data_IF_773264320290
#
_entry.id   IF_773264320290
#
_cell.length_a   1.000
_cell.length_b   1.000
_cell.length_c   1.000
_cell.angle_alpha   90.00
_cell.angle_beta   90.00
_cell.angle_gamma   90.00
#
_symmetry.space_group_name_H-M   'P 1'
#
loop_
_entity.id
_entity.type
_entity.pdbx_description
1 polymer ?
#
# COMPACT_ATOMS: atom_id res chain seq x y z
N UNK A 1 0.24 -18.22 30.34
CA UNK A 1 0.57 -17.58 28.83
C UNK A 1 2.20 -17.71 29.12
N UNK A 2 2.67 -18.26 27.58
CA UNK A 2 3.95 -18.29 27.44
C UNK A 2 4.40 -16.85 27.02
N UNK A 3 6.04 -16.16 27.56
CA UNK A 3 6.58 -15.07 27.52
C UNK A 3 6.96 -15.19 26.43
N UNK A 4 6.59 -13.50 26.13
CA UNK A 4 6.96 -13.85 24.40
C UNK A 4 8.40 -13.40 24.02
N UNK A 5 9.20 -13.71 23.24
CA UNK A 5 10.67 -13.91 23.35
C UNK A 5 10.72 -11.87 22.67
N UNK A 6 11.73 -11.68 23.75
CA UNK A 6 12.10 -10.03 23.30
C UNK A 6 13.59 -9.89 22.86
N UNK A 7 14.34 -8.67 22.30
CA UNK A 7 15.18 -8.56 22.04
C UNK A 7 16.22 -8.50 22.31
N UNK A 8 16.05 -8.74 24.18
CA UNK A 8 16.93 -8.30 24.96
C UNK A 8 17.02 -9.85 25.33
N UNK A 9 16.09 -11.39 25.10
CA UNK A 9 16.46 -12.34 24.79
C UNK A 9 17.36 -13.19 23.95
N UNK A 10 17.08 -12.40 22.76
CA UNK A 10 18.48 -12.40 21.50
C UNK A 10 19.20 -12.06 21.77
N UNK A 11 19.84 -10.95 22.36
CA UNK A 11 21.08 -10.54 22.38
C UNK A 11 21.51 -10.98 23.96
N UNK A 12 21.48 -11.67 24.70
CA UNK A 12 21.75 -12.36 25.53
C UNK A 12 21.71 -13.64 25.20
N UNK A 13 21.38 -14.31 23.88
CA UNK A 13 21.37 -15.72 23.02
C UNK A 13 22.50 -15.33 22.63
N UNK A 14 23.03 -14.41 22.07
CA UNK A 14 24.14 -14.16 20.79
C UNK A 14 25.27 -12.88 21.24
N UNK A 15 25.13 -13.23 22.90
CA UNK A 15 26.34 -12.72 23.56
C UNK A 15 26.42 -10.53 22.85
N UNK A 16 25.69 -10.00 22.97
CA UNK A 16 25.74 -8.82 22.24
C UNK A 16 24.58 -7.82 22.92
N UNK A 17 24.55 -6.55 22.70
CA UNK A 17 24.19 -5.21 23.14
C UNK A 17 22.98 -5.51 22.60
N UNK A 18 21.66 -5.14 22.98
CA UNK A 18 20.29 -5.05 21.77
C UNK A 18 20.65 -4.54 20.94
N UNK A 19 20.78 -3.20 20.97
CA UNK A 19 21.39 -2.25 19.81
C UNK A 19 21.93 -2.54 18.64
N UNK A 20 23.11 -3.84 18.64
CA UNK A 20 23.71 -4.68 18.07
C UNK A 20 22.73 -5.62 17.50
N UNK A 21 22.07 -6.01 17.97
CA UNK A 21 20.29 -6.64 17.68
C UNK A 21 19.78 -5.86 16.74
N UNK A 22 19.03 -5.11 17.47
CA UNK A 22 18.81 -4.07 16.30
C UNK A 22 19.27 -3.27 15.27
N UNK A 23 20.38 -3.18 15.26
CA UNK A 23 21.12 -2.76 13.86
C UNK A 23 21.14 -4.34 12.90
N UNK A 24 21.56 -5.67 13.07
CA UNK A 24 21.10 -6.58 12.30
C UNK A 24 20.05 -6.57 11.73
N UNK A 25 18.87 -6.64 12.80
CA UNK A 25 17.65 -6.81 12.09
C UNK A 25 17.04 -5.57 11.78
N UNK A 26 17.34 -4.40 11.34
CA UNK A 26 17.64 -3.32 10.53
C UNK A 26 18.74 -3.33 9.01
N UNK A 27 19.24 -4.76 9.03
CA UNK A 27 20.41 -4.52 7.95
C UNK A 27 21.43 -3.60 7.82
N UNK A 28 21.71 -2.97 8.86
CA UNK A 28 22.63 -1.47 8.65
C UNK A 28 24.00 -2.29 8.79
N UNK A 29 24.37 -1.69 7.94
CA UNK A 29 25.87 -2.27 7.65
C UNK A 29 27.24 -1.76 8.23
N UNK A 30 26.93 -1.45 9.38
CA UNK A 30 27.63 -1.26 11.22
C UNK A 30 27.96 -2.53 12.01
N UNK A 31 27.29 -3.68 11.47
CA UNK A 31 27.70 -4.67 12.23
C UNK A 31 28.68 -6.22 11.33
N UNK A 32 29.82 -6.04 11.38
CA UNK A 32 30.48 -7.26 11.16
C UNK A 32 29.85 -8.86 10.88
N UNK A 33 30.13 -8.86 9.92
CA UNK A 33 29.81 -10.19 9.29
C UNK A 33 29.21 -11.31 10.34
N UNK A 34 30.15 -11.92 10.93
CA UNK A 34 30.29 -12.54 12.31
C UNK A 34 29.57 -12.48 13.19
N UNK A 35 29.30 -11.04 13.86
CA UNK A 35 28.43 -11.20 14.43
C UNK A 35 26.90 -10.92 14.01
N UNK A 36 26.65 -10.79 13.02
CA UNK A 36 25.26 -11.05 12.16
C UNK A 36 24.86 -11.97 12.28
N UNK A 37 25.98 -13.21 11.81
CA UNK A 37 25.52 -14.42 11.70
C UNK A 37 25.05 -15.21 13.08
N UNK A 38 25.46 -14.73 14.37
CA UNK A 38 25.55 -14.87 15.39
C UNK A 38 23.80 -14.51 16.32
N UNK A 39 23.54 -13.16 15.33
CA UNK A 39 22.48 -12.91 16.15
C UNK A 39 21.70 -13.14 15.18
N UNK A 40 21.35 -13.82 13.92
CA UNK A 40 20.11 -14.12 13.28
C UNK A 40 19.93 -16.02 13.28
N UNK A 41 21.47 -16.48 13.51
CA UNK A 41 21.14 -17.64 14.47
C UNK A 41 19.87 -17.59 15.69
N UNK A 42 20.51 -16.80 16.61
CA UNK A 42 20.12 -16.70 17.81
C UNK A 42 18.03 -16.14 17.72
N UNK A 43 18.24 -15.38 16.83
CA UNK A 43 16.54 -15.16 16.37
C UNK A 43 15.98 -16.28 16.09
N UNK A 44 16.40 -17.25 14.75
CA UNK A 44 16.01 -18.30 14.27
C UNK A 44 15.88 -19.52 15.60
N UNK A 45 16.46 -19.67 16.81
CA UNK A 45 16.88 -20.69 17.73
C UNK A 45 15.16 -20.20 18.52
N UNK A 46 15.25 -18.73 18.89
CA UNK A 46 14.23 -18.39 20.04
C UNK A 46 12.72 -18.12 19.28
N UNK A 47 12.72 -18.55 17.80
CA UNK A 47 11.52 -17.85 17.15
C UNK A 47 11.29 -16.52 17.42
N UNK A 48 12.51 -15.93 17.27
CA UNK A 48 12.44 -14.14 17.64
C UNK A 48 11.76 -13.62 16.36
N UNK A 49 10.47 -12.71 16.37
CA UNK A 49 9.43 -12.05 15.51
C UNK A 49 10.01 -10.46 16.02
N UNK A 50 10.68 -9.97 15.59
CA UNK A 50 10.63 -8.48 15.11
C UNK A 50 9.76 -7.85 15.84
N UNK A 51 9.30 -6.61 16.77
CA UNK A 51 8.13 -5.97 16.51
C UNK A 51 8.42 -4.88 16.30
N UNK A 52 7.97 -4.50 14.94
CA UNK A 52 7.54 -3.67 14.06
C UNK A 52 6.94 -2.23 14.89
N UNK A 53 5.96 -2.48 15.83
CA UNK A 53 5.52 -1.55 16.59
C UNK A 53 6.29 -0.50 17.33
N UNK A 54 7.59 -0.88 18.03
CA UNK A 54 8.88 -0.53 18.62
C UNK A 54 9.66 0.49 17.49
N UNK A 55 9.84 -0.21 16.03
CA UNK A 55 10.15 1.06 14.86
C UNK A 55 9.33 2.40 14.33
N UNK A 56 7.77 1.79 14.61
CA UNK A 56 7.01 3.05 14.64
C UNK A 56 6.95 4.28 15.60
N UNK A 57 6.88 3.97 16.95
CA UNK A 57 7.28 4.87 17.75
C UNK A 57 8.60 5.56 17.93
N UNK A 58 9.73 5.43 17.00
CA UNK A 58 10.74 6.43 16.82
C UNK A 58 11.02 7.37 15.49
N UNK A 59 9.67 6.99 14.79
CA UNK A 59 9.66 7.52 13.65
C UNK A 59 10.44 7.15 12.13
N UNK A 60 11.03 5.84 12.44
CA UNK A 60 10.87 5.66 10.92
C UNK A 60 10.10 5.43 9.95
N UNK A 61 10.34 4.68 8.63
CA UNK A 61 9.94 4.35 7.61
C UNK A 61 8.90 2.83 8.49
N UNK A 62 7.47 2.87 7.85
CA UNK A 62 6.73 1.66 8.18
C UNK A 62 6.94 0.45 7.38
N UNK A 63 7.38 0.73 6.18
CA UNK A 63 7.54 -0.19 4.88
C UNK A 63 6.22 -0.77 4.57
N UNK A 64 5.18 -0.19 4.66
CA UNK A 64 3.98 -0.35 4.77
C UNK A 64 3.34 0.69 3.79
N UNK A 65 2.49 0.07 2.82
CA UNK A 65 1.56 0.75 2.08
C UNK A 65 0.24 0.56 2.03
N UNK A 66 -0.32 1.50 2.24
CA UNK A 66 -2.10 1.14 2.35
C UNK A 66 -3.12 1.61 0.91
N UNK A 67 -3.43 0.09 0.18
CA UNK A 67 -4.17 0.58 -0.88
C UNK A 67 -5.90 0.83 -0.23
N UNK A 68 -6.42 1.31 -0.58
CA UNK A 68 -7.57 1.98 -0.26
C UNK A 68 -8.73 1.79 -1.69
N UNK A 69 -9.87 0.60 -1.04
CA UNK A 69 -10.53 0.28 -2.83
C UNK A 69 -12.16 0.45 -1.85
N UNK A 70 -12.92 1.01 -2.56
CA UNK A 70 -14.56 0.98 -2.30
C UNK A 70 -15.14 -0.23 -1.91
N UNK A 71 -14.33 -1.94 -2.50
CA UNK A 71 -14.97 -2.83 -2.55
C UNK A 71 -14.53 -4.03 -2.69
N UNK A 72 -14.15 -5.24 -2.22
CA UNK A 72 -13.54 -6.46 -2.53
C UNK A 72 -14.22 -7.34 -3.11
N UNK A 73 -15.65 -7.21 -3.35
CA UNK A 73 -16.78 -8.20 -4.30
C UNK A 73 -16.32 -8.38 -5.69
N UNK A 74 -15.71 -6.79 -6.41
CA UNK A 74 -15.53 -6.84 -7.83
C UNK A 74 -14.01 -7.52 -7.54
N UNK A 75 -14.17 -8.67 -8.85
CA UNK A 75 -12.54 -8.96 -9.57
C UNK A 75 -11.74 -8.39 -9.45
N UNK A 76 -11.75 -7.16 -9.99
CA UNK A 76 -10.92 -6.09 -10.44
C UNK A 76 -9.76 -5.34 -9.00
N UNK A 77 -10.69 -5.35 -7.88
CA UNK A 77 -10.05 -4.52 -6.62
C UNK A 77 -9.22 -5.89 -6.26
N UNK A 78 -9.89 -7.48 -6.12
CA UNK A 78 -8.93 -8.46 -5.58
C UNK A 78 -7.76 -8.83 -6.58
N UNK A 79 -7.87 -8.78 -7.65
CA UNK A 79 -6.35 -9.14 -8.17
C UNK A 79 -5.34 -7.83 -8.37
N UNK A 80 -5.94 -6.96 -8.36
CA UNK A 80 -4.89 -5.53 -8.35
C UNK A 80 -4.61 -5.42 -6.82
N UNK A 81 -5.07 -5.61 -5.60
CA UNK A 81 -4.31 -6.07 -4.33
C UNK A 81 -3.20 -6.85 -4.53
N UNK A 82 -3.70 -8.58 -4.67
CA UNK A 82 -2.54 -9.41 -5.02
C UNK A 82 -1.53 -9.18 -5.87
N UNK A 83 -1.87 -8.61 -6.60
CA UNK A 83 -0.91 -7.82 -8.09
C UNK A 83 0.47 -6.64 -7.22
N UNK A 84 -0.47 -5.78 -6.12
CA UNK A 84 0.24 -4.86 -5.44
C UNK A 84 1.48 -5.34 -4.56
N UNK A 85 0.44 -6.22 -3.87
CA UNK A 85 0.80 -7.17 -2.76
C UNK A 85 2.33 -7.93 -3.29
N UNK A 86 2.53 -9.04 -4.53
CA UNK A 86 3.72 -9.15 -5.25
C UNK A 86 4.59 -7.94 -5.32
N UNK A 87 4.40 -7.20 -6.32
CA UNK A 87 5.30 -6.09 -6.64
C UNK A 87 5.94 -4.99 -5.38
N UNK A 88 4.97 -5.24 -4.10
CA UNK A 88 5.54 -4.47 -2.76
C UNK A 88 6.49 -5.44 -2.11
N UNK A 89 6.09 -6.53 -2.14
CA UNK A 89 7.09 -7.95 -1.15
C UNK A 89 8.56 -7.76 -2.14
N UNK A 90 8.66 -8.00 -2.95
CA UNK A 90 10.06 -7.73 -4.16
C UNK A 90 10.58 -6.41 -4.12
N UNK A 91 10.37 -5.30 -3.47
CA UNK A 91 10.38 -4.21 -3.06
C UNK A 91 10.62 -3.66 -1.22
N UNK A 92 10.33 -4.97 -0.80
CA UNK A 92 10.35 -4.78 0.95
C UNK A 92 9.81 -4.26 1.62
N UNK A 93 8.36 -4.09 0.67
CA UNK A 93 7.08 -3.03 1.30
C UNK A 93 5.88 -4.14 1.74
N UNK A 94 5.30 -3.68 2.54
CA UNK A 94 4.04 -4.94 3.03
C UNK A 94 2.46 -3.70 1.98
N UNK A 95 1.42 -4.71 1.48
CA UNK A 95 0.71 -3.88 1.67
C UNK A 95 -0.92 -3.67 2.40
N UNK A 96 -1.47 -3.59 3.43
CA UNK A 96 -2.38 -3.16 3.69
C UNK A 96 -4.06 -3.05 2.87
N UNK A 97 -4.77 -3.50 3.28
CA UNK A 97 -6.22 -3.31 2.10
C UNK A 97 -6.79 -2.87 3.08
N UNK A 98 -7.70 -1.92 2.83
CA UNK A 98 -8.46 -1.00 3.34
C UNK A 98 -9.51 -1.40 2.29
N UNK A 99 -11.00 -1.48 2.84
CA UNK A 99 -12.26 -0.94 2.18
C UNK A 99 -12.87 0.30 2.77
N UNK A 100 -12.74 1.23 1.77
CA UNK A 100 -14.20 2.44 2.17
C UNK A 100 -15.51 2.15 2.32
N UNK A 101 -15.62 1.08 1.59
CA UNK A 101 -17.75 1.23 1.17
C UNK A 101 -18.08 2.19 0.53
N UNK A 102 -17.45 3.29 -0.44
CA UNK A 102 -18.28 4.11 -0.87
C UNK A 102 -17.92 5.41 0.19
N UNK A 103 -17.65 5.43 1.07
CA UNK A 103 -17.74 6.09 2.42
C UNK A 103 -16.86 7.46 2.35
N UNK A 104 -17.06 8.65 2.55
CA UNK A 104 -15.76 9.94 2.28
C UNK A 104 -15.33 10.09 2.96
N UNK A 105 -16.09 9.85 4.75
CA UNK A 105 -15.19 9.93 5.94
C UNK A 105 -14.47 8.76 5.85
N UNK A 106 -14.77 7.43 5.87
CA UNK A 106 -13.39 6.40 5.80
C UNK A 106 -12.37 6.66 4.71
N UNK A 107 -13.12 6.79 3.29
CA UNK A 107 -11.65 7.10 2.25
C UNK A 107 -10.55 8.54 3.20
N UNK A 108 -11.23 9.26 3.41
CA UNK A 108 -10.57 10.73 4.54
C UNK A 108 -9.77 10.13 5.40
N UNK A 109 -10.14 9.26 6.72
CA UNK A 109 -9.39 8.65 7.47
C UNK A 109 -8.40 8.18 7.25
N UNK A 110 -8.29 7.25 6.43
CA UNK A 110 -7.63 6.65 5.46
C UNK A 110 -6.51 7.19 4.97
N UNK A 111 -6.53 7.89 3.98
CA UNK A 111 -5.69 9.03 3.68
C UNK A 111 -4.86 9.93 4.60
N UNK A 112 -5.59 10.74 5.70
CA UNK A 112 -4.99 11.15 6.96
C UNK A 112 -4.24 10.99 7.90
N UNK A 113 -3.90 9.08 7.53
CA UNK A 113 -3.22 8.42 8.58
C UNK A 113 -4.07 8.06 10.56
N UNK A 114 -5.21 8.73 10.18
CA UNK A 114 -6.11 8.59 11.40
C UNK A 114 -6.48 7.38 11.60
N UNK A 115 -6.53 6.41 10.84
CA UNK A 115 -6.69 4.73 11.18
C UNK A 115 -5.85 3.66 11.08
N UNK A 116 -5.92 3.29 12.07
CA UNK A 116 -4.56 2.02 12.07
C UNK A 116 -2.91 2.42 12.41
N UNK A 117 -2.55 1.81 11.23
CA UNK A 117 -1.39 1.89 11.23
C UNK A 117 -0.78 3.08 10.92
N UNK A 118 0.62 3.28 11.04
CA UNK A 118 0.84 4.66 10.25
C UNK A 118 1.69 3.95 9.09
N UNK A 119 1.44 4.83 8.38
CA UNK A 119 1.79 3.39 6.75
C UNK A 119 2.47 4.97 6.23
N UNK A 120 3.67 4.43 5.11
CA UNK A 120 4.73 5.40 3.83
C UNK A 120 4.10 6.17 2.77
N UNK A 121 2.87 5.12 2.38
CA UNK A 121 2.49 6.08 1.18
C UNK A 121 0.97 5.09 1.14
N UNK A 122 -0.07 5.51 0.64
CA UNK A 122 -1.36 5.18 -0.09
C UNK A 122 -1.26 5.41 -1.58
N UNK A 123 -2.08 3.98 -1.73
CA UNK A 123 -2.71 4.07 -3.20
C UNK A 123 -3.99 3.58 -3.18
N UNK A 124 -4.79 4.71 -3.22
CA UNK A 124 -6.28 4.92 -3.12
C UNK A 124 -7.08 4.94 -4.86
N UNK A 125 -8.37 4.32 -5.34
CA UNK A 125 -9.26 4.30 -5.52
C UNK A 125 -10.44 5.15 -5.30
N UNK A 126 -10.28 6.19 -4.91
CA UNK A 126 -11.53 7.29 -4.70
C UNK A 126 -12.60 7.42 -5.33
N UNK A 127 -14.12 6.76 -4.48
CA UNK A 127 -15.37 6.63 -5.04
C UNK A 127 -16.49 8.07 -4.29
N UNK A 128 -16.30 8.84 -3.38
CA UNK A 128 -16.65 9.12 -2.53
C UNK A 128 -15.97 10.94 -1.94
N UNK A 129 -14.76 10.62 -2.03
CA UNK A 129 -13.70 12.05 -2.30
C UNK A 129 -14.06 12.95 -3.16
N UNK A 130 -14.01 14.32 -3.05
CA UNK A 130 -14.18 15.08 -4.30
C UNK A 130 -12.77 15.81 -4.46
N UNK A 131 -12.79 16.03 -5.45
CA UNK A 131 -11.25 16.93 -6.22
C UNK A 131 -10.95 17.52 -4.94
N UNK A 132 -11.34 18.75 -4.51
CA UNK A 132 -10.57 19.53 -3.52
C UNK A 132 -10.34 18.79 -2.36
N UNK A 133 -11.01 17.17 -1.87
CA UNK A 133 -10.24 16.92 -0.72
C UNK A 133 -9.04 15.98 -1.29
N UNK A 134 -9.26 15.60 -2.21
CA UNK A 134 -8.11 14.72 -3.13
C UNK A 134 -6.79 15.14 -3.06
N UNK A 135 -6.88 16.71 -3.85
CA UNK A 135 -5.70 17.40 -3.73
C UNK A 135 -4.77 17.82 -2.11
N UNK A 136 -5.87 18.53 -1.57
CA UNK A 136 -5.37 18.64 -0.10
C UNK A 136 -4.66 17.48 0.11
N UNK A 137 -5.34 16.27 0.24
CA UNK A 137 -4.50 15.06 0.61
C UNK A 137 -3.21 14.72 -0.15
N UNK A 138 -2.77 14.89 -1.25
CA UNK A 138 -1.35 14.50 -1.85
C UNK A 138 -0.26 15.76 -0.99
N UNK A 139 -0.77 16.70 -0.82
CA UNK A 139 0.47 17.95 -0.56
C UNK A 139 0.49 16.87 1.24
N UNK A 140 -0.17 16.59 1.90
CA UNK A 140 0.33 15.57 3.26
C UNK A 140 1.01 14.54 3.20
N UNK A 141 1.21 13.67 2.26
CA UNK A 141 2.13 12.50 2.34
C UNK A 141 1.52 12.08 0.70
N UNK A 142 2.61 10.86 0.89
CA UNK A 142 2.59 10.36 -0.92
C UNK A 142 1.63 9.21 -1.07
N UNK A 143 0.51 9.62 -2.30
CA UNK A 143 -0.39 9.25 -2.69
C UNK A 143 -0.43 9.05 -4.53
N UNK A 144 -0.91 7.62 -4.57
CA UNK A 144 -1.27 7.44 -5.63
C UNK A 144 -2.45 7.40 -6.28
N UNK A 145 -3.47 7.77 -7.12
CA UNK A 145 -4.19 8.26 -7.44
C UNK A 145 -4.84 6.81 -8.29
N UNK A 146 -5.72 6.21 -8.20
CA UNK A 146 -6.15 4.98 -8.89
C UNK A 146 -7.14 5.58 -9.64
N UNK A 147 -7.71 5.31 -11.09
CA UNK A 147 -8.85 5.56 -11.94
C UNK A 147 -9.11 7.03 -12.78
N UNK A 148 -10.47 7.87 -12.28
CA UNK A 148 -10.01 8.95 -13.82
C UNK A 148 -10.05 10.17 -12.77
N UNK A 149 -10.72 10.11 -11.91
CA UNK A 149 -11.13 11.29 -11.14
C UNK A 149 -10.63 12.86 -10.88
N UNK A 150 -8.79 12.53 -11.21
CA UNK A 150 -7.75 13.81 -11.19
C UNK A 150 -7.09 13.82 -12.16
N UNK A 151 -7.47 12.74 -13.59
CA UNK A 151 -6.33 13.08 -15.11
C UNK A 151 -6.30 14.33 -15.10
N UNK A 152 -4.61 14.10 -15.56
CA UNK A 152 -4.07 15.57 -16.34
C UNK A 152 -3.75 16.53 -14.82
N UNK A 153 -3.99 16.25 -13.82
CA UNK A 153 -3.40 16.93 -12.52
C UNK A 153 -1.84 17.52 -12.33
N UNK A 154 -1.29 18.50 -12.24
CA UNK A 154 -0.06 18.01 -12.23
C UNK A 154 0.66 17.84 -10.88
N UNK A 155 1.89 17.28 -10.42
CA UNK A 155 2.39 17.10 -9.36
C UNK A 155 1.44 15.78 -9.07
N UNK A 156 0.31 15.29 -9.52
CA UNK A 156 -0.66 14.02 -8.39
C UNK A 156 0.24 12.92 -9.48
N UNK A 157 0.52 11.88 -8.60
CA UNK A 157 0.76 10.20 -9.30
C UNK A 157 -0.76 9.45 -9.31
N UNK A 158 -0.82 9.66 -10.66
CA UNK A 158 -2.04 8.83 -10.68
C UNK A 158 -1.53 7.68 -11.96
N UNK A 159 -2.90 6.75 -12.01
CA UNK A 159 -2.98 5.44 -12.50
C UNK A 159 -4.12 5.46 -13.06
N UNK A 160 -4.49 5.50 -14.93
CA UNK A 160 -5.65 5.14 -15.16
C UNK A 160 -5.61 4.33 -16.61
N UNK A 161 -6.89 3.70 -16.89
CA UNK A 161 -7.28 3.33 -18.36
C UNK A 161 -7.78 4.58 -18.88
N UNK A 162 -6.79 4.38 -20.36
CA UNK A 162 -7.81 5.31 -21.21
C UNK A 162 -8.87 4.88 -22.21
N UNK A 163 -9.67 5.27 -21.26
CA UNK A 163 -11.32 5.07 -21.46
C UNK A 163 -11.46 5.50 -22.91
N UNK A 164 -11.42 6.34 -23.33
CA UNK A 164 -11.98 7.77 -24.09
C UNK A 164 -10.97 6.61 -25.33
N UNK A 165 -9.86 6.30 -25.39
CA UNK A 165 -9.32 5.80 -26.41
C UNK A 165 -10.00 4.02 -26.72
N UNK A 166 -10.02 3.57 -25.27
CA UNK A 166 -10.59 1.79 -25.74
C UNK A 166 -11.88 2.05 -26.03
N UNK A 167 -12.73 3.09 -25.68
CA UNK A 167 -14.25 3.11 -26.10
C UNK A 167 -14.39 3.40 -27.65
N UNK A 168 -13.29 4.21 -28.21
CA UNK A 168 -13.40 4.77 -29.48
C UNK A 168 -12.96 3.63 -30.39
N UNK A 169 -11.82 3.14 -29.82
CA UNK A 169 -11.53 1.97 -30.75
C UNK A 169 -12.74 0.43 -30.58
N UNK A 170 -13.21 0.41 -29.47
CA UNK A 170 -14.72 -0.69 -29.19
C UNK A 170 -15.53 -0.06 -30.20
N UNK A 171 -16.11 0.92 -30.46
CA UNK A 171 -17.12 1.48 -31.53
C UNK A 171 -16.61 1.48 -33.22
N UNK A 172 -15.22 1.87 -33.33
CA UNK A 172 -14.61 1.57 -34.27
C UNK A 172 -14.60 0.28 -34.96
N UNK A 173 -14.18 -0.91 -34.13
CA UNK A 173 -14.05 -2.14 -34.70
C UNK A 173 -15.63 -2.53 -34.94
N UNK A 174 -16.71 -2.13 -34.15
CA UNK A 174 -18.15 -2.42 -34.42
C UNK A 174 -18.34 -2.15 -36.18
N UNK A 175 -18.37 -0.45 -35.89
CA UNK A 175 -18.30 0.18 -37.19
C UNK A 175 -17.37 -0.40 -38.48
N UNK A 176 -16.64 -1.09 -38.67
CA UNK A 176 -15.34 -1.90 -39.78
C UNK A 176 -16.43 -3.25 -39.65
N UNK A 177 -16.71 -3.50 -38.98
CA UNK A 177 -17.74 -4.81 -38.67
C UNK A 177 -19.15 -4.57 -39.74
N UNK A 178 -19.46 -3.59 -39.97
CA UNK A 178 -20.95 -2.92 -40.89
C UNK A 178 -22.11 -2.97 -39.59
N UNK A 179 -21.86 -2.69 -38.49
CA UNK A 179 -22.70 -2.19 -37.72
C UNK A 179 -23.09 -0.69 -37.56
N UNK A 180 -24.31 -0.23 -37.69
CA UNK A 180 -24.61 1.45 -37.91
C UNK A 180 -25.07 1.82 -37.28
N UNK A 181 -25.82 1.23 -36.15
CA UNK A 181 -26.58 1.85 -34.53
C UNK A 181 -25.90 1.38 -33.28
N UNK A 182 -24.34 1.34 -32.76
CA UNK A 182 -24.16 0.32 -31.69
C UNK A 182 -25.29 1.25 -31.12
N UNK A 183 -25.67 0.59 -29.45
CA UNK A 183 -26.11 1.20 -28.33
C UNK A 183 -24.93 0.87 -27.56
N UNK A 184 -25.21 2.19 -26.59
CA UNK A 184 -24.33 1.85 -25.03
C UNK A 184 -25.28 1.61 -24.24
N UNK A 185 -24.91 0.41 -23.58
CA UNK A 185 -25.48 0.24 -22.05
C UNK A 185 -24.64 0.89 -20.67
N UNK A 186 -25.06 1.46 -20.05
CA UNK A 186 -24.06 2.63 -19.12
C UNK A 186 -24.83 3.28 -17.86
N UNK A 187 -24.13 3.11 -16.57
CA UNK A 187 -24.80 3.94 -15.54
C UNK A 187 -24.80 4.92 -16.23
N UNK A 188 -25.87 6.07 -15.39
CA UNK A 188 -25.77 7.47 -15.32
C UNK A 188 -23.78 8.14 -14.66
N UNK A 189 -23.70 9.29 -15.85
CA UNK A 189 -22.41 9.51 -15.92
C UNK A 189 -22.89 10.80 -14.53
N UNK A 190 -22.46 10.58 -13.36
CA UNK A 190 -22.73 11.81 -12.40
C UNK A 190 -21.35 12.42 -12.25
N UNK A 191 -21.65 14.12 -13.54
CA UNK A 191 -20.71 14.71 -13.49
C UNK A 191 -20.63 15.77 -12.54
#
# INVERSE_FOLDING_TARGET
>A
MARRVSIKDVAQRAGVSWKTVSNVVNERPVVKEETRERVLTAIDDLGYVPNHVGRDLRGGPTRTISLVVPELQKPYFALLAEMLQVAARERGYSVSVEVSLHSAEVERAHVRGRVGRRVDAVIISPSALDRTELLAIVDEMPVVLLGEQLLGEKGVAHVAIDNVAAAADVVGHLVEQGYREPLFLGAEVRV
#
